data_IF_282316961554
#
_entry.id   IF_282316961554
#
_cell.length_a   1.000
_cell.length_b   1.000
_cell.length_c   1.000
_cell.angle_alpha   90.00
_cell.angle_beta   90.00
_cell.angle_gamma   90.00
#
_symmetry.space_group_name_H-M   'P 1'
#
loop_
_entity.id
_entity.type
_entity.pdbx_description
1 polymer ?
#
# COMPACT_ATOMS: atom_id res chain seq x y z
N UNK A 1 -31.90 -43.18 35.72
CA UNK A 1 -29.95 -43.04 34.95
C UNK A 1 -29.93 -41.88 35.36
N UNK A 2 -29.51 -41.54 36.60
CA UNK A 2 -29.03 -40.45 36.58
C UNK A 2 -27.68 -40.10 36.55
N UNK A 3 -26.96 -39.54 35.27
CA UNK A 3 -25.34 -39.01 35.32
C UNK A 3 -24.65 -38.35 35.38
N UNK A 4 -24.38 -38.08 36.87
CA UNK A 4 -23.79 -37.10 37.40
C UNK A 4 -22.01 -36.20 36.35
N UNK A 5 -21.92 -35.20 35.61
CA UNK A 5 -21.25 -35.07 35.36
C UNK A 5 -20.83 -33.32 35.61
N UNK A 6 -19.18 -33.89 36.33
CA UNK A 6 -18.83 -33.01 37.04
C UNK A 6 -17.82 -32.04 36.35
N UNK A 7 -18.09 -30.58 36.28
CA UNK A 7 -17.64 -29.76 35.12
C UNK A 7 -16.55 -29.15 36.85
N UNK A 8 -15.38 -29.64 36.53
CA UNK A 8 -14.19 -28.92 37.21
C UNK A 8 -13.95 -27.36 36.84
N UNK A 9 -14.15 -26.81 38.30
CA UNK A 9 -14.02 -25.30 38.20
C UNK A 9 -12.64 -25.52 38.12
N UNK A 10 -11.89 -25.12 37.17
CA UNK A 10 -10.27 -24.40 36.78
C UNK A 10 -10.41 -23.15 37.17
N UNK A 11 -9.97 -22.58 38.27
CA UNK A 11 -9.61 -21.44 38.50
C UNK A 11 -8.52 -20.74 37.87
N UNK A 12 -8.87 -19.94 36.46
CA UNK A 12 -8.12 -19.15 36.17
C UNK A 12 -7.03 -18.46 36.63
N UNK A 13 -6.03 -18.53 37.24
CA UNK A 13 -4.93 -17.74 37.87
C UNK A 13 -4.75 -16.60 36.71
N UNK A 14 -5.20 -14.96 37.52
CA UNK A 14 -5.21 -14.15 36.79
C UNK A 14 -3.44 -13.62 36.76
N UNK A 15 -2.23 -14.33 36.11
CA UNK A 15 -1.53 -13.91 36.22
C UNK A 15 -1.17 -12.21 35.67
N UNK A 16 -0.57 -11.60 36.32
CA UNK A 16 0.04 -9.88 36.78
C UNK A 16 0.94 -10.16 35.37
N UNK A 17 1.08 -9.32 34.70
CA UNK A 17 2.11 -9.33 33.54
C UNK A 17 2.64 -8.02 33.72
N UNK A 18 3.84 -8.70 34.53
CA UNK A 18 4.54 -7.95 35.08
C UNK A 18 5.43 -6.70 33.65
N UNK A 19 5.22 -5.61 34.12
CA UNK A 19 6.33 -4.74 33.36
C UNK A 19 7.51 -5.17 33.24
N UNK A 20 8.15 -5.80 32.19
CA UNK A 20 9.20 -6.16 31.42
C UNK A 20 10.03 -4.81 31.13
N UNK A 21 11.12 -4.79 31.44
CA UNK A 21 11.96 -3.23 31.14
C UNK A 21 12.46 -3.35 30.16
N UNK A 22 12.36 -4.51 29.19
CA UNK A 22 12.39 -5.31 27.62
C UNK A 22 11.63 -4.60 26.45
N UNK A 23 10.62 -4.36 26.38
CA UNK A 23 9.30 -4.29 25.60
C UNK A 23 9.60 -3.05 25.02
N UNK A 24 9.78 -2.92 23.37
CA UNK A 24 9.83 -1.91 22.42
C UNK A 24 8.99 -0.97 22.47
N UNK A 25 8.62 0.00 21.50
CA UNK A 25 7.54 0.96 21.72
C UNK A 25 6.61 0.71 21.00
N UNK A 26 7.04 -0.15 20.17
CA UNK A 26 5.94 -1.22 18.77
C UNK A 26 5.26 -2.10 20.12
N UNK A 27 6.14 -2.94 20.51
CA UNK A 27 5.39 -3.86 21.75
C UNK A 27 4.82 -3.49 22.57
N UNK A 28 4.94 -2.02 23.01
CA UNK A 28 3.89 -0.96 23.90
C UNK A 28 2.59 -0.83 23.36
N UNK A 29 2.67 -0.64 22.07
CA UNK A 29 1.79 -0.22 20.96
C UNK A 29 1.09 -1.66 20.04
N UNK A 30 1.25 -2.51 20.07
CA UNK A 30 0.90 -3.39 19.55
C UNK A 30 -0.43 -4.17 21.02
N UNK A 31 0.08 -4.38 22.34
CA UNK A 31 -0.36 -4.41 23.69
C UNK A 31 -1.49 -3.09 23.84
N UNK A 32 -1.29 -2.27 23.71
CA UNK A 32 -2.28 -1.08 23.51
C UNK A 32 -3.51 -1.33 22.73
N UNK A 33 -2.97 -1.52 21.86
CA UNK A 33 -3.65 -1.87 20.53
C UNK A 33 -5.04 -3.28 21.04
N UNK A 34 -4.08 -4.40 21.26
CA UNK A 34 -5.09 -5.70 22.16
C UNK A 34 -5.36 -5.38 22.85
N UNK A 35 -5.64 -4.39 24.13
CA UNK A 35 -6.43 -4.14 24.90
C UNK A 35 -7.76 -3.05 24.83
N UNK A 36 -7.46 -2.14 23.91
CA UNK A 36 -8.48 -1.62 22.93
C UNK A 36 -9.72 -2.29 22.45
N UNK A 37 -8.58 -3.61 21.47
CA UNK A 37 -9.91 -4.52 20.53
C UNK A 37 -10.91 -5.24 21.76
N UNK A 38 -9.76 -5.94 23.24
CA UNK A 38 -10.18 -6.80 24.16
C UNK A 38 -11.44 -6.09 25.58
N UNK A 39 -11.45 -4.89 24.96
CA UNK A 39 -12.72 -3.54 25.70
C UNK A 39 -13.11 -3.51 24.33
N UNK A 40 -13.51 -3.28 23.73
CA UNK A 40 -14.59 -3.42 22.50
C UNK A 40 -15.31 -4.30 22.24
N UNK A 41 -14.53 -6.00 22.59
CA UNK A 41 -15.06 -6.96 22.57
C UNK A 41 -16.02 -7.36 23.68
N UNK A 42 -15.59 -6.99 24.60
CA UNK A 42 -16.32 -7.48 26.23
C UNK A 42 -17.08 -6.15 27.08
N UNK A 43 -17.26 -4.99 26.31
CA UNK A 43 -18.06 -4.20 26.74
C UNK A 43 -19.66 -4.51 26.19
N UNK A 44 -19.84 -5.64 27.56
CA UNK A 44 -21.78 -5.89 27.16
C UNK A 44 -23.05 -5.05 27.86
N UNK A 45 -22.11 -3.80 28.69
CA UNK A 45 -23.27 -2.98 29.13
C UNK A 45 -22.43 -1.29 29.62
N UNK A 46 -21.99 -1.19 28.67
CA UNK A 46 -21.48 0.52 28.59
C UNK A 46 -20.66 0.62 29.13
N UNK A 47 -20.18 -0.18 30.20
CA UNK A 47 -19.49 0.17 31.73
C UNK A 47 -17.85 -0.47 31.30
N UNK A 48 -17.10 0.31 31.50
CA UNK A 48 -15.49 -0.06 30.97
C UNK A 48 -15.24 -0.56 32.59
N UNK A 49 -14.27 -2.01 32.82
CA UNK A 49 -14.48 -2.50 33.62
C UNK A 49 -12.69 -1.33 34.53
N UNK A 50 -12.76 -1.20 35.95
CA UNK A 50 -11.78 0.58 35.98
C UNK A 50 -10.10 -0.62 36.10
N UNK A 51 -10.47 -2.06 35.73
CA UNK A 51 -9.16 -2.50 35.75
C UNK A 51 -8.92 -2.46 34.58
N UNK A 52 -9.43 -2.59 33.54
CA UNK A 52 -9.21 -2.50 32.13
C UNK A 52 -8.61 -1.01 31.73
N UNK A 53 -9.36 -0.21 32.77
CA UNK A 53 -8.60 1.62 32.71
C UNK A 53 -7.44 1.61 33.22
N UNK A 54 -7.30 1.13 34.35
CA UNK A 54 -5.53 0.99 34.78
C UNK A 54 -5.36 0.66 33.71
N UNK A 55 -5.12 -0.38 33.32
CA UNK A 55 -3.95 -1.25 32.43
C UNK A 55 -3.87 -0.50 31.27
N UNK A 56 -4.76 0.39 30.64
CA UNK A 56 -4.37 1.36 29.56
C UNK A 56 -3.78 2.42 30.11
N UNK A 57 -3.75 2.98 31.05
CA UNK A 57 -3.43 4.44 31.49
C UNK A 57 -1.71 3.64 31.61
N UNK A 58 -1.64 2.19 32.20
CA UNK A 58 -0.11 2.13 32.95
C UNK A 58 0.40 2.08 31.39
N UNK A 59 -0.40 1.31 30.35
CA UNK A 59 0.46 1.37 29.14
C UNK A 59 0.76 2.65 27.99
N UNK A 60 -0.12 3.58 28.25
CA UNK A 60 -0.60 4.55 27.52
C UNK A 60 1.03 5.68 28.59
N UNK A 61 0.85 5.04 30.08
CA UNK A 61 2.02 6.43 30.74
C UNK A 61 3.63 5.34 30.14
N UNK A 62 3.72 4.09 30.24
CA UNK A 62 4.73 3.47 29.68
C UNK A 62 5.28 3.98 28.29
N UNK A 63 4.32 4.15 27.26
CA UNK A 63 4.46 4.37 25.97
C UNK A 63 4.81 6.18 25.77
N UNK A 64 3.86 7.18 27.05
CA UNK A 64 4.40 8.01 26.71
C UNK A 64 6.02 8.71 27.80
N UNK A 65 6.06 8.00 28.69
CA UNK A 65 7.60 8.01 29.59
C UNK A 65 8.49 8.19 28.42
N UNK A 66 8.52 6.87 27.81
CA UNK A 66 9.50 6.39 26.44
C UNK A 66 9.66 7.45 25.77
N UNK A 67 8.34 7.98 25.29
CA UNK A 67 8.35 8.69 23.90
C UNK A 67 8.73 10.57 24.63
N UNK A 68 8.65 10.57 25.61
CA UNK A 68 9.25 11.98 26.53
C UNK A 68 10.56 11.96 26.77
N UNK A 69 11.07 10.55 26.63
CA UNK A 69 12.71 10.47 26.32
C UNK A 69 13.03 10.86 25.20
N UNK A 70 13.64 12.24 24.64
CA UNK A 70 14.18 12.68 23.50
C UNK A 70 15.73 11.74 23.32
N UNK A 71 15.34 10.98 22.97
CA UNK A 71 16.88 9.78 22.96
C UNK A 71 17.95 10.69 22.09
N UNK A 72 18.82 10.87 22.76
CA UNK A 72 19.83 11.62 22.27
C UNK A 72 20.08 11.37 21.43
N UNK A 73 20.06 12.41 19.51
CA UNK A 73 20.21 12.03 18.59
C UNK A 73 21.70 11.70 18.17
N UNK A 74 22.42 10.63 17.75
CA UNK A 74 23.81 10.16 17.20
C UNK A 74 23.79 11.14 15.96
N UNK A 75 24.47 12.42 15.81
CA UNK A 75 24.02 13.04 14.37
C UNK A 75 25.07 12.30 13.34
N UNK A 76 26.12 11.20 13.82
CA UNK A 76 26.75 10.51 12.89
C UNK A 76 26.04 9.84 11.98
N UNK A 77 26.17 9.62 10.37
CA UNK A 77 25.47 8.68 9.57
C UNK A 77 25.86 7.57 10.40
N UNK A 78 25.42 6.34 9.20
CA UNK A 78 25.10 4.65 9.35
C UNK A 78 27.28 4.88 8.71
N UNK A 79 27.60 5.18 8.01
CA UNK A 79 28.43 5.35 7.16
C UNK A 79 29.59 6.17 8.04
N UNK A 80 29.35 6.68 8.22
CA UNK A 80 30.60 7.60 9.65
C UNK A 80 31.13 6.51 10.85
N UNK A 81 30.10 6.11 11.01
CA UNK A 81 30.13 5.04 12.37
C UNK A 81 30.69 3.79 11.81
N UNK A 82 30.26 3.02 10.52
CA UNK A 82 30.78 2.25 10.01
C UNK A 82 32.46 2.55 9.67
N UNK A 83 32.87 3.51 9.06
CA UNK A 83 33.93 3.93 8.67
C UNK A 83 35.27 3.98 9.43
N UNK A 84 34.35 4.70 10.75
CA UNK A 84 35.31 4.77 12.38
C UNK A 84 35.37 3.29 13.01
N UNK A 85 34.64 2.29 12.79
CA UNK A 85 34.45 1.11 12.92
C UNK A 85 36.04 0.61 12.57
N UNK A 86 35.99 1.04 11.11
CA UNK A 86 36.35 0.16 10.46
C UNK A 86 38.27 0.49 10.82
N UNK A 87 38.63 1.61 11.33
CA UNK A 87 39.61 2.18 11.72
C UNK A 87 40.15 1.75 13.03
N UNK A 88 39.35 1.73 13.99
CA UNK A 88 39.03 1.23 14.86
C UNK A 88 39.65 0.05 15.16
N UNK A 89 39.10 -0.93 14.30
CA UNK A 89 39.42 -2.30 13.96
C UNK A 89 41.11 -2.97 13.29
N UNK A 90 41.65 -2.26 12.42
CA UNK A 90 42.51 -2.07 12.03
C UNK A 90 43.39 -1.82 13.05
N UNK A 91 43.11 -0.41 14.45
CA UNK A 91 44.27 -0.26 15.34
C UNK A 91 44.16 -1.84 16.15
N UNK A 92 43.39 -1.97 16.59
CA UNK A 92 42.80 -3.66 17.59
C UNK A 92 43.61 -4.90 16.79
N UNK A 93 43.85 -4.90 15.74
CA UNK A 93 44.70 -5.72 15.08
C UNK A 93 46.06 -5.28 15.30
N UNK A 94 46.85 -3.94 14.63
CA UNK A 94 48.01 -3.99 15.33
C UNK A 94 48.55 -3.94 16.75
N UNK A 95 47.54 -3.41 17.65
CA UNK A 95 48.01 -3.82 18.94
C UNK A 95 47.55 -5.37 19.12
N UNK A 96 47.23 -6.10 18.25
CA UNK A 96 46.80 -7.55 19.15
C UNK A 96 48.26 -8.06 18.69
N UNK A 97 48.80 -7.96 17.43
CA UNK A 97 50.31 -8.01 17.03
C UNK A 97 51.32 -7.84 17.66
N UNK A 98 50.98 -6.60 18.60
CA UNK A 98 51.94 -5.95 19.48
C UNK A 98 52.36 -6.58 21.01
N UNK A 99 50.86 -7.75 21.16
CA UNK A 99 50.78 -8.59 22.50
C UNK A 99 49.28 -8.57 23.17
N UNK A 100 49.19 -7.00 23.35
CA UNK A 100 47.91 -6.66 23.92
C UNK A 100 47.21 -5.63 23.84
N UNK A 101 45.69 -5.40 23.43
CA UNK A 101 45.02 -4.84 23.02
C UNK A 101 44.63 -3.81 23.98
N UNK A 102 44.72 -2.66 24.22
CA UNK A 102 43.96 -1.40 25.01
C UNK A 102 42.75 -1.74 25.25
N UNK A 103 42.53 -1.67 26.78
CA UNK A 103 41.13 -1.68 26.73
C UNK A 103 40.01 -0.82 26.71
N UNK A 104 40.94 0.59 26.34
CA UNK A 104 40.32 2.04 26.35
C UNK A 104 39.43 1.60 24.51
N UNK A 105 40.76 1.21 23.96
CA UNK A 105 40.00 0.87 22.69
C UNK A 105 38.97 -0.42 22.06
N UNK A 106 38.90 -0.99 23.05
CA UNK A 106 37.83 -2.06 23.09
C UNK A 106 36.66 -1.42 23.41
N UNK A 107 36.88 -0.60 24.53
CA UNK A 107 35.60 0.27 25.06
C UNK A 107 34.94 1.56 23.82
N UNK A 108 36.21 1.75 23.26
CA UNK A 108 35.72 2.99 21.84
C UNK A 108 34.88 1.97 20.92
N UNK A 109 35.36 0.91 20.39
CA UNK A 109 34.87 -0.05 19.85
C UNK A 109 33.52 -0.70 20.21
N UNK A 110 32.97 -0.99 21.25
CA UNK A 110 31.74 -1.24 21.78
C UNK A 110 31.07 -0.21 21.96
N UNK A 111 31.22 1.34 22.06
CA UNK A 111 30.53 2.58 21.42
C UNK A 111 30.23 2.93 20.32
N UNK A 112 30.85 2.13 19.43
CA UNK A 112 30.69 2.62 18.06
C UNK A 112 29.43 1.72 17.74
N UNK A 113 29.61 0.28 17.70
CA UNK A 113 29.15 -0.67 17.84
C UNK A 113 27.72 -0.41 18.17
N UNK A 114 27.51 -0.17 19.39
CA UNK A 114 26.20 0.31 20.13
C UNK A 114 25.46 1.43 19.24
N UNK A 115 26.08 2.30 19.51
CA UNK A 115 25.76 3.45 18.13
C UNK A 115 25.45 2.79 16.64
N UNK A 116 25.87 2.21 16.37
CA UNK A 116 25.56 1.68 14.98
C UNK A 116 24.33 0.61 14.67
N UNK A 117 24.07 -0.30 16.02
CA UNK A 117 22.85 -0.76 16.22
C UNK A 117 21.48 -0.16 16.49
N UNK A 118 21.92 0.91 17.33
CA UNK A 118 20.56 1.82 17.96
C UNK A 118 20.27 3.00 16.38
N UNK A 119 21.04 3.01 15.71
CA UNK A 119 21.25 3.91 14.41
C UNK A 119 20.45 2.66 13.61
N UNK A 120 20.56 1.72 13.14
CA UNK A 120 19.40 0.65 11.86
C UNK A 120 18.49 0.88 12.77
N UNK A 121 18.15 0.50 14.46
CA UNK A 121 16.93 0.09 14.77
C UNK A 121 16.10 1.29 14.78
N UNK A 122 16.54 2.16 14.63
CA UNK A 122 15.69 3.69 14.35
C UNK A 122 15.55 3.92 12.91
N UNK A 123 16.17 3.48 12.11
CA UNK A 123 15.97 3.61 10.35
C UNK A 123 14.94 2.58 10.63
N UNK A 124 14.52 1.48 10.94
CA UNK A 124 13.93 0.24 10.83
C UNK A 124 12.46 0.46 11.60
N UNK A 125 12.75 1.33 13.00
CA UNK A 125 11.04 2.31 13.76
C UNK A 125 10.99 2.91 12.22
N UNK A 126 11.60 3.81 11.93
CA UNK A 126 11.08 4.63 11.23
C UNK A 126 10.68 4.77 9.93
N UNK A 127 11.12 3.13 8.98
CA UNK A 127 9.83 2.62 8.25
C UNK A 127 8.98 1.92 8.39
N UNK A 128 9.18 0.94 9.27
CA UNK A 128 7.32 0.19 9.95
C UNK A 128 6.55 1.83 10.27
N UNK A 129 7.12 2.77 11.14
CA UNK A 129 6.27 3.81 11.29
C UNK A 129 5.98 4.54 9.58
N UNK A 130 6.25 4.50 8.80
CA UNK A 130 6.15 4.60 7.83
C UNK A 130 5.08 4.51 6.83
N UNK A 131 5.02 2.70 6.69
CA UNK A 131 4.23 1.99 6.67
C UNK A 131 3.14 1.38 7.01
N UNK A 132 3.17 1.84 8.11
CA UNK A 132 1.54 1.91 9.25
C UNK A 132 1.05 3.23 8.63
N UNK A 133 1.74 4.50 8.46
CA UNK A 133 1.26 5.42 8.34
C UNK A 133 0.21 5.24 6.77
N UNK A 134 1.32 4.72 5.42
CA UNK A 134 0.46 4.49 4.36
C UNK A 134 -0.53 3.65 4.18
N UNK A 135 -0.38 2.48 5.28
CA UNK A 135 -1.67 1.24 5.73
C UNK A 135 -3.17 2.30 6.33
N UNK A 136 -3.05 2.95 7.25
CA UNK A 136 -3.99 3.71 7.66
C UNK A 136 -4.40 4.54 6.51
N UNK A 137 -3.93 5.47 5.98
CA UNK A 137 -4.11 6.66 4.82
C UNK A 137 -4.95 5.76 3.82
N UNK A 138 -4.95 4.44 2.92
CA UNK A 138 -4.86 3.88 2.40
C UNK A 138 -6.90 3.20 2.56
N UNK A 139 -6.77 2.66 3.70
CA UNK A 139 -7.70 2.59 4.47
C UNK A 139 -8.87 3.62 4.29
N UNK A 140 -8.56 4.75 4.65
CA UNK A 140 -9.12 6.16 4.88
C UNK A 140 -9.60 6.13 3.23
N UNK A 141 -8.93 6.25 2.27
CA UNK A 141 -9.16 6.59 1.18
C UNK A 141 -10.23 5.48 0.43
N UNK A 142 -10.14 4.23 1.05
CA UNK A 142 -11.32 3.32 0.53
C UNK A 142 -12.53 3.89 0.96
N UNK A 143 -12.43 4.38 2.60
CA UNK A 143 -13.73 4.61 2.99
C UNK A 143 -14.43 5.27 2.37
N UNK A 144 -13.60 6.78 2.45
CA UNK A 144 -13.92 7.94 1.73
C UNK A 144 -14.44 7.63 0.31
N UNK A 145 -14.07 7.30 -0.44
CA UNK A 145 -14.25 6.72 -1.86
C UNK A 145 -15.51 5.59 -1.86
N UNK A 146 -15.75 5.02 -1.01
CA UNK A 146 -16.84 4.44 -0.89
C UNK A 146 -18.20 5.22 -0.20
N UNK A 147 -17.76 6.13 0.59
CA UNK A 147 -18.70 7.16 1.25
C UNK A 147 -18.96 8.48 -0.03
N UNK A 148 -18.58 8.85 -0.69
CA UNK A 148 -18.38 9.38 -2.10
C UNK A 148 -19.31 8.66 -2.76
N UNK A 149 -18.87 7.77 -3.82
CA UNK A 149 -20.22 6.20 -4.53
C UNK A 149 -21.68 6.62 -3.77
N UNK A 150 -21.40 6.46 -2.61
CA UNK A 150 -22.65 6.18 -2.12
C UNK A 150 -23.80 7.20 -1.96
N UNK A 151 -22.96 8.80 -2.16
CA UNK A 151 -23.55 10.42 -1.94
C UNK A 151 -23.82 10.42 -3.97
N UNK A 152 -23.05 9.77 -4.22
CA UNK A 152 -23.31 10.20 -5.89
C UNK A 152 -24.49 9.57 -6.09
N UNK A 153 -24.64 8.10 -6.02
CA UNK A 153 -25.72 7.23 -6.37
C UNK A 153 -27.10 7.71 -5.95
N UNK A 154 -27.15 8.53 -4.61
CA UNK A 154 -28.22 8.73 -4.11
C UNK A 154 -28.58 10.20 -4.75
N UNK A 155 -27.94 10.77 -5.70
CA UNK A 155 -27.85 12.00 -6.28
C UNK A 155 -28.30 11.44 -7.88
N UNK A 156 -27.89 10.53 -8.06
CA UNK A 156 -28.12 9.73 -9.49
C UNK A 156 -29.71 9.55 -9.56
N UNK A 157 -29.94 8.41 -8.53
CA UNK A 157 -31.21 8.41 -8.16
C UNK A 157 -32.31 9.26 -7.91
N UNK A 158 -32.00 10.48 -7.42
CA UNK A 158 -33.32 11.45 -6.97
C UNK A 158 -33.29 12.32 -8.53
N UNK A 159 -32.26 12.58 -9.15
CA UNK A 159 -32.41 12.98 -10.61
C UNK A 159 -32.83 11.74 -11.49
N UNK A 160 -32.95 10.50 -11.13
CA UNK A 160 -33.64 9.54 -12.11
C UNK A 160 -34.96 9.82 -11.61
N UNK A 161 -35.16 9.81 -10.74
CA UNK A 161 -36.86 9.67 -9.61
C UNK A 161 -37.53 11.14 -10.61
N UNK A 162 -36.96 12.42 -9.98
CA UNK A 162 -37.00 13.61 -10.88
C UNK A 162 -37.62 13.92 -12.29
N UNK A 163 -36.66 12.95 -13.48
CA UNK A 163 -36.62 12.74 -14.44
C UNK A 163 -37.62 12.13 -14.88
N UNK A 164 -38.18 11.17 -14.10
CA UNK A 164 -39.59 10.35 -14.52
C UNK A 164 -40.56 10.76 -14.28
N UNK A 165 -40.85 11.92 -12.90
CA UNK A 165 -41.88 12.57 -12.70
C UNK A 165 -42.00 13.59 -13.53
N UNK A 166 -40.93 14.40 -13.70
CA UNK A 166 -41.49 15.41 -14.71
C UNK A 166 -41.78 14.68 -16.39
N UNK A 167 -41.29 13.73 -16.60
CA UNK A 167 -41.73 13.12 -18.22
C UNK A 167 -43.53 13.02 -18.08
N UNK A 168 -43.76 12.07 -16.83
CA UNK A 168 -45.07 11.36 -16.89
C UNK A 168 -45.93 11.95 -16.84
N UNK A 169 -45.78 14.07 -15.75
CA UNK A 169 -46.50 14.90 -16.36
C UNK A 169 -46.16 15.85 -17.07
N UNK A 170 -45.73 15.55 -18.19
CA UNK A 170 -45.23 16.59 -19.38
C UNK A 170 -44.40 17.87 -18.88
N UNK A 171 -44.03 17.99 -17.64
CA UNK A 171 -43.54 19.00 -16.97
C UNK A 171 -42.30 19.62 -17.45
N UNK A 172 -41.85 20.62 -18.04
CA UNK A 172 -40.33 21.07 -18.70
C UNK A 172 -39.40 22.03 -16.70
N UNK A 173 -40.34 22.20 -16.00
CA UNK A 173 -39.73 22.92 -15.27
C UNK A 173 -40.43 22.58 -14.02
N UNK A 174 -39.93 22.85 -12.84
CA UNK A 174 -40.86 22.72 -11.31
C UNK A 174 -39.81 23.96 -11.06
N UNK A 175 -40.27 24.70 -9.89
CA UNK A 175 -40.45 25.80 -9.51
C UNK A 175 -40.38 25.43 -8.08
N UNK A 176 -39.53 25.48 -7.02
CA UNK A 176 -39.62 25.67 -5.18
C UNK A 176 -39.25 27.68 -5.10
N UNK A 177 -39.65 27.08 -3.74
CA UNK A 177 -39.90 28.60 -3.22
C UNK A 177 -37.61 29.28 -2.76
N UNK A 178 -36.92 28.07 -3.06
CA UNK A 178 -35.74 29.01 -3.39
C UNK A 178 -34.51 28.30 -4.41
N UNK A 179 -34.92 27.18 -5.15
CA UNK A 179 -34.62 26.90 -6.07
C UNK A 179 -35.79 26.31 -7.47
N UNK A 180 -35.01 26.33 -8.95
CA UNK A 180 -36.00 25.97 -9.89
C UNK A 180 -35.16 24.35 -10.58
N UNK A 181 -36.06 23.55 -10.60
CA UNK A 181 -35.19 21.67 -11.75
C UNK A 181 -35.53 22.04 -13.24
N UNK A 182 -34.98 22.24 -14.18
CA UNK A 182 -35.53 22.12 -15.35
C UNK A 182 -34.78 20.95 -15.77
N UNK A 183 -36.06 20.31 -17.19
CA UNK A 183 -35.44 19.39 -17.97
C UNK A 183 -34.73 20.10 -18.84
N UNK A 184 -32.92 20.03 -19.40
CA UNK A 184 -32.45 20.24 -20.60
C UNK A 184 -32.19 19.08 -21.28
N UNK A 185 -31.92 19.66 -22.60
CA UNK A 185 -31.59 18.65 -23.63
C UNK A 185 -30.36 18.68 -23.31
N UNK A 186 -29.77 17.11 -23.87
CA UNK A 186 -28.39 16.61 -23.71
C UNK A 186 -27.33 17.70 -24.35
N UNK A 187 -26.28 18.39 -24.40
CA UNK A 187 -25.48 19.10 -25.12
C UNK A 187 -25.13 18.73 -26.76
N UNK A 188 -24.95 17.10 -26.70
CA UNK A 188 -24.77 16.18 -27.64
C UNK A 188 -26.00 14.69 -27.75
N UNK A 189 -26.90 14.84 -28.90
CA UNK A 189 -27.32 13.57 -29.32
C UNK A 189 -26.77 12.23 -28.73
N UNK A 190 -27.44 11.81 -27.77
CA UNK A 190 -27.25 10.02 -27.48
C UNK A 190 -27.43 9.61 -28.48
N UNK A 191 -26.54 8.60 -29.46
CA UNK A 191 -26.58 7.63 -30.26
C UNK A 191 -27.06 6.37 -29.50
N UNK A 192 -28.66 5.91 -30.69
CA UNK A 192 -29.14 4.78 -29.83
C UNK A 192 -29.26 3.87 -30.87
N UNK A 193 -28.70 2.47 -31.37
CA UNK A 193 -28.41 2.15 -31.76
C UNK A 193 -30.06 0.92 -31.84
N UNK A 194 -30.87 1.10 -32.85
CA UNK A 194 -31.86 0.34 -32.52
C UNK A 194 -31.98 -0.79 -33.58
N UNK A 195 -31.40 -0.77 -34.63
CA UNK A 195 -30.81 -2.39 -35.14
C UNK A 195 -29.68 -2.62 -35.59
N UNK A 196 -28.61 -3.57 -34.92
CA UNK A 196 -27.01 -3.40 -35.26
C UNK A 196 -27.28 -4.53 -36.77
N UNK A 197 -27.79 -4.82 -37.10
CA UNK A 197 -27.87 -5.53 -38.68
C UNK A 197 -27.98 -5.08 -39.60
N UNK A 198 -28.24 -3.77 -39.66
CA UNK A 198 -28.70 -2.67 -40.66
C UNK A 198 -27.63 -1.41 -40.77
N UNK A 199 -26.45 -1.59 -39.38
CA UNK A 199 -25.12 -0.87 -39.60
C UNK A 199 -24.55 -1.12 -40.54
N UNK A 200 -23.72 -0.64 -41.80
CA UNK A 200 -23.08 -0.96 -42.75
C UNK A 200 -21.77 -1.67 -42.03
N UNK A 201 -21.12 -3.02 -42.46
CA UNK A 201 -19.93 -3.44 -41.62
C UNK A 201 -19.12 -2.74 -41.61
N UNK A 202 -18.73 -1.67 -42.42
CA UNK A 202 -17.84 -0.30 -42.80
C UNK A 202 -17.75 0.55 -41.30
N UNK A 203 -18.64 0.06 -40.59
CA UNK A 203 -18.93 1.47 -39.51
C UNK A 203 -18.13 0.54 -37.71
N UNK A 204 -18.17 -0.89 -38.24
CA UNK A 204 -17.78 -2.02 -37.60
C UNK A 204 -16.03 -1.86 -37.10
N UNK A 205 -15.64 -1.28 -35.54
CA UNK A 205 -14.19 -1.08 -35.73
C UNK A 205 -13.77 -2.61 -34.66
N UNK A 206 -12.58 -3.12 -35.02
CA UNK A 206 -12.22 -4.25 -33.82
C UNK A 206 -10.69 -4.08 -33.29
N UNK A 207 -10.39 -3.75 -32.02
CA UNK A 207 -9.03 -3.31 -31.97
C UNK A 207 -8.62 -4.36 -31.51
N UNK A 208 -6.90 -4.87 -32.68
CA UNK A 208 -6.30 -6.00 -32.65
C UNK A 208 -5.03 -5.27 -32.39
N UNK A 209 -4.04 -6.39 -31.54
CA UNK A 209 -3.04 -5.77 -31.23
C UNK A 209 -2.07 -6.58 -32.38
N UNK A 210 -1.20 -6.48 -32.73
CA UNK A 210 0.17 -6.84 -33.64
C UNK A 210 1.48 -5.99 -33.13
N UNK A 211 2.31 -7.02 -33.20
CA UNK A 211 3.98 -7.49 -33.26
C UNK A 211 4.05 -6.48 -34.78
N UNK A 212 5.07 -6.07 -34.88
CA UNK A 212 6.26 -5.31 -35.83
C UNK A 212 6.06 -6.22 -36.88
N UNK A 213 6.49 -7.33 -36.40
CA UNK A 213 6.30 -8.84 -37.63
C UNK A 213 5.00 -9.05 -38.18
N UNK A 214 4.49 -9.57 -37.10
CA UNK A 214 3.31 -9.63 -37.87
C UNK A 214 2.22 -8.55 -39.02
N UNK A 215 2.44 -7.36 -38.73
CA UNK A 215 1.71 -6.11 -39.29
C UNK A 215 2.76 -5.74 -40.35
N UNK A 216 4.37 -6.29 -40.61
CA UNK A 216 5.43 -6.66 -41.61
C UNK A 216 4.47 -7.35 -42.46
N UNK A 217 4.20 -8.49 -42.50
CA UNK A 217 3.97 -9.84 -43.42
C UNK A 217 2.37 -9.26 -43.84
N UNK A 218 1.15 -8.98 -42.78
CA UNK A 218 -0.07 -8.63 -43.20
C UNK A 218 0.08 -7.40 -44.50
N UNK A 219 0.72 -6.42 -44.38
CA UNK A 219 1.42 -5.29 -45.28
C UNK A 219 2.15 -5.75 -46.38
N UNK A 220 2.84 -6.79 -46.60
CA UNK A 220 3.80 -7.70 -47.61
C UNK A 220 2.77 -8.54 -47.90
N UNK A 221 1.83 -8.89 -48.12
CA UNK A 221 0.97 -9.78 -48.96
C UNK A 221 -0.22 -9.09 -48.95
N UNK A 222 -0.52 -7.83 -49.14
CA UNK A 222 -1.34 -7.05 -49.46
C UNK A 222 -1.14 -6.45 -50.79
N UNK A 223 -2.09 -6.17 -51.77
CA UNK A 223 -2.32 -5.21 -53.18
C UNK A 223 -1.93 -4.18 -52.55
N UNK A 224 -1.55 -3.18 -53.83
CA UNK A 224 -1.21 -2.19 -53.61
C UNK A 224 -2.58 -1.11 -53.62
N UNK A 225 -3.00 -0.19 -52.70
CA UNK A 225 -4.38 0.60 -52.10
C UNK A 225 -3.93 1.43 -51.31
N UNK A 226 -4.98 1.84 -50.54
CA UNK A 226 -5.25 3.42 -49.70
C UNK A 226 -4.98 2.28 -48.22
N UNK A 227 -5.10 1.26 -48.03
CA UNK A 227 -5.53 0.52 -46.67
C UNK A 227 -3.78 0.26 -46.46
N UNK A 228 -3.30 -0.46 -47.64
CA UNK A 228 -1.77 -0.82 -47.42
C UNK A 228 -0.64 0.51 -47.07
N UNK A 229 -1.35 1.66 -47.59
CA UNK A 229 -0.45 2.72 -47.34
C UNK A 229 -0.86 3.33 -45.83
N UNK A 230 -1.85 3.23 -45.32
CA UNK A 230 -2.30 3.36 -44.01
C UNK A 230 -1.62 2.35 -43.23
N UNK A 231 -1.38 1.40 -43.61
CA UNK A 231 -0.65 0.05 -42.31
C UNK A 231 0.44 0.33 -42.93
N UNK A 232 1.57 0.74 -43.41
CA UNK A 232 2.54 0.87 -43.80
C UNK A 232 3.14 2.54 -43.24
N UNK A 233 2.12 3.22 -43.32
CA UNK A 233 2.17 4.76 -42.10
C UNK A 233 2.42 4.17 -40.97
N UNK A 234 1.70 3.35 -40.27
CA UNK A 234 1.69 3.20 -39.06
C UNK A 234 3.03 2.38 -38.70
N UNK A 235 3.29 1.03 -39.54
CA UNK A 235 4.57 0.47 -39.31
C UNK A 235 5.92 1.30 -39.50
N UNK A 236 6.08 2.30 -40.68
CA UNK A 236 6.89 3.23 -40.16
C UNK A 236 6.95 4.47 -38.70
N UNK A 237 5.84 4.50 -38.07
CA UNK A 237 5.78 5.29 -37.10
C UNK A 237 6.32 5.22 -35.90
N UNK A 238 6.74 6.48 -34.98
CA UNK A 238 7.46 6.08 -33.84
C UNK A 238 6.00 5.92 -32.56
N UNK A 239 5.61 4.62 -31.93
CA UNK A 239 4.69 4.35 -31.60
C UNK A 239 4.41 2.73 -30.77
N UNK A 240 5.94 2.57 -31.74
CA UNK A 240 5.73 1.05 -31.17
C UNK A 240 6.49 1.07 -29.63
N UNK A 241 5.69 0.25 -28.94
CA UNK A 241 5.99 0.09 -27.24
C UNK A 241 7.06 -1.49 -27.69
N UNK A 242 7.76 -2.13 -26.65
CA UNK A 242 8.58 -2.81 -26.23
C UNK A 242 7.48 -4.04 -25.44
N UNK A 243 7.19 -5.08 -26.24
CA UNK A 243 6.39 -5.72 -25.20
C UNK A 243 7.58 -6.98 -24.32
N UNK A 244 7.76 -6.29 -23.09
CA UNK A 244 8.79 -6.41 -21.77
C UNK A 244 8.60 -7.86 -21.54
N UNK A 245 7.06 -8.66 -21.84
CA UNK A 245 6.53 -10.25 -20.79
C UNK A 245 6.85 -11.27 -22.04
N UNK A 246 6.89 -10.37 -23.55
CA UNK A 246 7.53 -11.47 -25.00
C UNK A 246 9.02 -11.95 -24.83
N UNK A 247 9.48 -10.50 -24.60
CA UNK A 247 10.99 -10.17 -24.72
C UNK A 247 11.64 -10.95 -23.54
N UNK A 248 10.94 -11.32 -22.05
CA UNK A 248 11.60 -11.66 -21.13
C UNK A 248 10.85 -13.01 -21.61
N UNK A 249 10.16 -14.04 -21.58
CA UNK A 249 9.61 -14.90 -22.35
C UNK A 249 10.93 -15.62 -23.04
N UNK A 250 11.06 -14.78 -24.09
CA UNK A 250 12.32 -15.59 -25.32
C UNK A 250 14.14 -15.45 -24.49
N UNK A 251 14.20 -14.40 -23.51
CA UNK A 251 14.94 -14.79 -22.64
C UNK A 251 15.23 -16.06 -21.71
N UNK A 252 14.31 -16.25 -21.12
CA UNK A 252 13.72 -17.27 -19.69
C UNK A 252 14.33 -18.72 -20.88
N UNK A 253 13.31 -18.76 -22.03
CA UNK A 253 13.48 -19.96 -22.91
C UNK A 253 14.64 -20.08 -23.82
N UNK A 254 15.73 -19.23 -23.61
CA UNK A 254 17.36 -19.17 -24.22
C UNK A 254 17.51 -18.88 -25.61
N UNK A 255 16.51 -17.85 -25.77
CA UNK A 255 16.41 -17.27 -27.12
C UNK A 255 17.51 -15.82 -26.82
N UNK A 256 18.28 -15.87 -27.22
CA UNK A 256 18.97 -14.88 -27.39
C UNK A 256 18.46 -13.32 -27.97
N UNK A 257 18.46 -12.12 -26.75
CA UNK A 257 17.49 -11.33 -27.89
C UNK A 257 18.57 -10.06 -27.66
N UNK A 258 19.30 -9.16 -28.75
CA UNK A 258 20.27 -8.19 -28.71
C UNK A 258 19.55 -6.93 -28.06
N UNK A 259 20.12 -6.00 -27.15
CA UNK A 259 19.96 -4.97 -26.74
C UNK A 259 19.08 -5.18 -25.71
N UNK A 260 19.05 -6.44 -24.68
CA UNK A 260 18.24 -6.57 -23.84
C UNK A 260 19.41 -7.07 -22.72
N UNK A 261 19.95 -6.77 -21.42
CA UNK A 261 20.03 -7.40 -19.92
C UNK A 261 19.60 -7.30 -19.20
N UNK A 262 19.19 -8.91 -18.68
CA UNK A 262 18.16 -9.33 -17.57
C UNK A 262 19.23 -8.73 -16.72
N UNK A 263 18.79 -7.50 -15.38
CA UNK A 263 19.38 -7.60 -14.49
C UNK A 263 18.66 -7.29 -13.22
N UNK A 264 19.23 -8.33 -11.83
CA UNK A 264 19.04 -8.69 -10.95
C UNK A 264 19.06 -7.76 -10.12
N UNK A 265 18.19 -6.80 -9.78
CA UNK A 265 18.49 -6.03 -8.98
C UNK A 265 18.63 -6.19 -6.92
N UNK A 266 18.46 -5.98 -6.14
CA UNK A 266 18.45 -5.97 -4.79
C UNK A 266 17.78 -5.33 -4.21
N UNK A 267 16.77 -5.61 -3.63
CA UNK A 267 16.08 -4.88 -2.52
C UNK A 267 15.73 -5.01 -1.13
N UNK A 268 15.73 -3.94 -0.36
CA UNK A 268 15.67 -3.81 0.76
C UNK A 268 14.20 -4.63 1.48
N UNK A 269 14.55 -5.65 3.02
CA UNK A 269 13.68 -6.13 3.36
C UNK A 269 13.79 -5.74 5.02
N UNK A 270 13.02 -5.06 5.78
CA UNK A 270 13.07 -5.45 7.22
C UNK A 270 12.45 -7.04 7.46
N UNK A 271 12.93 -7.80 8.42
CA UNK A 271 12.70 -8.72 9.06
C UNK A 271 12.31 -8.75 10.44
#
# INVERSE_FOLDING_TARGET
MFSINNKRFVMATVESPVLSKADSIFDLGDRLAGLLQQIREHTVHDEIPESSLSRLADAVEALRSRLVRKAEHDPRSLFDLDQRLIELMDCAEEAAEQGEIPQDLLDEINDYLEAYQTKVDRIAGYWRWQESIATICGQEVERLSTRKRAAERRVDSLKEMLLAFMLSRGLKKIEGQRSSIGLQPNSSASLVIVDPLQIGESLFEKNLRLTKTELQEIVYQMAEGKLRRRLEAALAGDGWEINNSAVRFAITNGSAVSGVKLVKGNHLRLR
#
